data_IF_797153180960
#
_entry.id   IF_797153180960
#
_cell.length_a   1.000
_cell.length_b   1.000
_cell.length_c   1.000
_cell.angle_alpha   90.00
_cell.angle_beta   90.00
_cell.angle_gamma   90.00
#
_symmetry.space_group_name_H-M   'P 1'
#
loop_
_entity.id
_entity.type
_entity.pdbx_description
1 polymer ?
#
# COMPACT_ATOMS: atom_id res chain seq x y z
N UNK A 1 -8.90 -5.77 -3.96
CA UNK A 1 -8.09 -5.17 -5.17
C UNK A 1 -8.09 -6.12 -6.04
N UNK A 2 -7.07 -7.07 -6.46
CA UNK A 2 -6.56 -8.49 -6.54
C UNK A 2 -8.07 -9.35 -7.33
N UNK A 3 -9.15 -9.20 -6.56
CA UNK A 3 -10.41 -9.87 -6.43
C UNK A 3 -11.43 -9.06 -7.78
N UNK A 4 -11.24 -7.84 -7.77
CA UNK A 4 -12.34 -6.82 -8.21
C UNK A 4 -11.36 -7.05 -9.97
N UNK A 5 -10.24 -6.56 -9.68
CA UNK A 5 -9.29 -7.12 -10.55
C UNK A 5 -9.52 -8.05 -11.86
N UNK A 6 -9.22 -9.53 -11.19
CA UNK A 6 -9.81 -11.07 -11.59
C UNK A 6 -11.16 -10.94 -12.25
N UNK A 7 -12.56 -10.43 -11.06
CA UNK A 7 -13.71 -10.20 -11.39
C UNK A 7 -14.14 -9.18 -13.14
N UNK A 8 -12.87 -8.52 -13.50
CA UNK A 8 -13.02 -7.50 -14.29
C UNK A 8 -12.49 -8.45 -15.63
N UNK A 9 -11.33 -9.12 -15.43
CA UNK A 9 -10.90 -10.31 -16.38
C UNK A 9 -11.52 -11.44 -16.53
N UNK A 10 -12.68 -11.50 -15.82
CA UNK A 10 -13.57 -12.72 -15.86
C UNK A 10 -14.91 -12.50 -16.81
N UNK A 11 -15.24 -10.79 -16.57
CA UNK A 11 -16.24 -10.37 -17.86
C UNK A 11 -15.69 -10.50 -19.22
N UNK A 12 -14.25 -10.71 -19.76
CA UNK A 12 -13.78 -10.85 -21.02
C UNK A 12 -14.28 -12.29 -21.41
N UNK A 13 -15.17 -13.52 -20.76
CA UNK A 13 -15.35 -14.28 -21.16
C UNK A 13 -16.95 -14.30 -21.50
N UNK A 14 -17.77 -13.06 -21.17
CA UNK A 14 -18.69 -12.96 -21.61
C UNK A 14 -19.10 -12.28 -23.05
N UNK A 15 -20.10 -12.74 -23.81
CA UNK A 15 -20.36 -12.10 -25.12
C UNK A 15 -20.40 -10.46 -25.11
N UNK A 16 -20.11 -10.05 -25.68
CA UNK A 16 -20.04 -8.25 -25.83
C UNK A 16 -21.82 -7.84 -25.64
N UNK A 17 -22.60 -7.51 -24.48
CA UNK A 17 -23.58 -7.03 -24.47
C UNK A 17 -23.51 -5.57 -23.78
N UNK A 18 -24.42 -4.87 -23.92
CA UNK A 18 -24.83 -3.59 -22.90
C UNK A 18 -24.88 -4.06 -21.83
N UNK A 19 -25.22 -4.98 -21.37
CA UNK A 19 -25.41 -5.31 -19.72
C UNK A 19 -23.66 -5.38 -19.53
N UNK A 20 -22.99 -5.92 -19.80
CA UNK A 20 -21.44 -6.28 -20.04
C UNK A 20 -20.86 -5.19 -19.94
N UNK A 21 -21.34 -4.06 -20.78
CA UNK A 21 -20.61 -2.64 -20.67
C UNK A 21 -20.59 -1.97 -19.42
N UNK A 22 -22.00 -2.09 -19.09
CA UNK A 22 -22.59 -1.19 -17.59
C UNK A 22 -21.59 -2.39 -16.26
N UNK A 23 -21.46 -3.70 -16.11
CA UNK A 23 -20.83 -4.31 -15.25
C UNK A 23 -19.81 -3.66 -15.43
N UNK A 24 -18.61 -3.97 -16.38
CA UNK A 24 -17.55 -3.39 -16.37
C UNK A 24 -17.34 -2.05 -15.78
N UNK A 25 -18.15 -0.83 -16.13
CA UNK A 25 -17.68 0.55 -15.70
C UNK A 25 -18.58 0.27 -14.16
N UNK A 26 -19.13 -0.04 -13.69
CA UNK A 26 -19.39 -0.24 -12.60
C UNK A 26 -18.20 -1.08 -11.14
N UNK A 27 -17.56 -2.33 -11.80
CA UNK A 27 -16.43 -3.14 -10.93
C UNK A 27 -15.50 -1.88 -11.26
N UNK A 28 -14.82 -1.27 -12.51
CA UNK A 28 -14.02 -0.42 -12.57
C UNK A 28 -14.10 0.67 -11.29
N UNK A 29 -15.53 1.47 -10.74
CA UNK A 29 -15.51 2.32 -10.16
C UNK A 29 -15.82 1.70 -9.35
N UNK A 30 -15.91 0.07 -8.61
CA UNK A 30 -16.09 -0.20 -7.20
C UNK A 30 -14.16 -0.20 -7.04
N UNK A 31 -13.26 -0.63 -8.22
CA UNK A 31 -11.85 -0.61 -7.61
C UNK A 31 -11.35 0.47 -7.35
N UNK A 32 -11.81 1.56 -7.93
CA UNK A 32 -11.12 3.14 -7.90
C UNK A 32 -11.74 3.29 -6.27
N UNK A 33 -13.06 2.86 -5.61
CA UNK A 33 -13.53 3.17 -4.66
C UNK A 33 -12.18 2.98 -3.57
N UNK A 34 -12.38 1.40 -3.75
CA UNK A 34 -11.35 0.75 -3.00
C UNK A 34 -9.79 0.96 -2.71
N UNK A 35 -9.38 1.75 -3.90
CA UNK A 35 -7.89 2.21 -3.90
C UNK A 35 -8.07 3.21 -3.30
N UNK A 36 -8.58 4.91 -3.49
CA UNK A 36 -9.15 5.70 -2.95
C UNK A 36 -9.26 5.45 -1.05
N UNK A 37 -9.50 4.57 -0.64
CA UNK A 37 -9.49 4.05 0.68
C UNK A 37 -8.85 3.56 1.45
N UNK A 38 -7.59 2.49 0.42
CA UNK A 38 -6.41 2.14 1.13
C UNK A 38 -5.35 2.56 0.67
N UNK A 39 -4.79 1.80 -0.84
CA UNK A 39 -3.35 1.71 -0.68
C UNK A 39 -2.97 3.30 -1.12
N UNK A 40 -3.94 4.43 -1.90
CA UNK A 40 -3.81 6.01 -1.73
C UNK A 40 -3.39 6.38 -0.72
N UNK A 41 -3.94 6.53 0.48
CA UNK A 41 -4.04 7.24 1.70
C UNK A 41 -2.44 6.58 2.27
N UNK A 42 -2.51 5.00 2.37
CA UNK A 42 -1.69 4.23 3.15
C UNK A 42 -0.40 4.46 2.70
N UNK A 43 -0.04 4.36 1.37
CA UNK A 43 1.11 4.18 1.10
C UNK A 43 1.81 5.91 0.70
N UNK A 44 1.33 6.94 1.08
CA UNK A 44 2.09 8.02 1.32
C UNK A 44 1.89 8.34 2.85
N UNK A 45 0.79 7.76 3.47
CA UNK A 45 1.16 7.93 5.06
C UNK A 45 2.62 7.46 5.45
N UNK A 46 2.71 5.94 5.28
CA UNK A 46 3.72 4.95 5.16
C UNK A 46 5.06 5.35 5.19
N UNK A 47 5.45 6.23 3.73
CA UNK A 47 6.76 7.69 3.71
C UNK A 47 6.81 8.57 4.80
N UNK A 48 5.95 8.76 5.14
CA UNK A 48 5.95 9.63 6.51
C UNK A 48 6.36 9.12 7.73
N UNK A 49 5.80 8.15 8.15
CA UNK A 49 5.76 7.54 9.22
C UNK A 49 6.99 6.72 9.03
N UNK A 50 8.02 6.13 8.74
CA UNK A 50 8.78 5.11 8.33
C UNK A 50 10.05 6.28 8.16
N UNK A 51 10.02 7.44 8.04
CA UNK A 51 11.28 8.39 7.52
C UNK A 51 11.82 9.18 8.59
N UNK A 52 12.75 8.88 9.39
CA UNK A 52 13.10 10.31 10.48
C UNK A 52 13.05 11.26 9.63
N UNK A 53 12.52 12.42 10.94
CA UNK A 53 12.41 13.81 10.25
C UNK A 53 13.19 14.50 9.63
N UNK A 54 14.51 14.02 9.49
CA UNK A 54 15.86 14.98 8.84
C UNK A 54 15.69 14.49 7.80
N UNK A 55 15.45 12.96 7.21
CA UNK A 55 15.22 12.39 5.71
C UNK A 55 14.44 12.33 4.71
N UNK A 56 12.73 12.97 5.21
CA UNK A 56 12.05 12.57 5.28
C UNK A 56 11.24 13.42 3.55
N UNK A 57 12.30 14.21 3.84
CA UNK A 57 12.49 15.02 1.85
C UNK A 57 13.01 13.97 0.93
N UNK A 58 13.95 13.91 1.56
CA UNK A 58 14.73 12.59 0.57
C UNK A 58 14.05 11.62 0.07
N UNK A 59 12.95 10.78 0.95
CA UNK A 59 12.42 9.46 0.97
C UNK A 59 11.34 9.67 0.30
N UNK A 60 10.39 11.29 0.60
CA UNK A 60 9.69 11.71 -0.39
C UNK A 60 9.81 11.53 -1.75
N UNK A 61 11.11 12.02 -2.43
CA UNK A 61 11.34 12.77 -3.57
C UNK A 61 11.46 11.06 -4.30
N UNK A 62 12.44 9.82 -3.58
CA UNK A 62 12.73 9.10 -4.23
C UNK A 62 11.53 8.33 -4.62
N UNK A 63 10.36 7.90 -3.72
CA UNK A 63 9.61 7.51 -3.56
C UNK A 63 8.21 8.00 -4.78
N UNK A 64 8.43 9.76 -4.96
CA UNK A 64 8.10 10.12 -6.34
C UNK A 64 8.25 9.65 -7.21
N UNK A 65 9.53 9.76 -7.97
CA UNK A 65 10.10 9.43 -8.81
C UNK A 65 10.21 8.15 -9.20
N UNK A 66 9.70 7.06 -8.26
CA UNK A 66 9.29 5.62 -8.46
C UNK A 66 7.99 5.53 -8.91
N UNK A 67 7.11 6.37 -8.29
CA UNK A 67 5.59 6.08 -8.47
C UNK A 67 5.27 6.65 -10.07
N UNK A 68 6.09 8.25 -9.99
CA UNK A 68 5.84 8.55 -11.38
C UNK A 68 6.51 7.61 -12.81
N UNK A 69 7.46 7.14 -11.95
CA UNK A 69 8.18 6.12 -13.54
C UNK A 69 7.14 4.69 -13.56
N UNK A 70 6.41 4.60 -12.10
CA UNK A 70 5.91 3.04 -12.35
C UNK A 70 4.25 3.88 -13.41
N UNK A 71 3.94 5.06 -12.95
CA UNK A 71 2.73 5.71 -13.78
C UNK A 71 3.05 5.56 -14.83
N UNK A 72 4.17 5.88 -15.29
CA UNK A 72 4.63 6.20 -16.86
C UNK A 72 4.72 4.76 -17.75
N UNK A 73 5.04 3.84 -16.93
CA UNK A 73 5.07 2.66 -17.56
C UNK A 73 3.70 2.32 -18.08
N UNK A 74 2.79 2.18 -16.91
CA UNK A 74 1.14 1.62 -17.17
C UNK A 74 0.56 2.64 -17.62
N UNK A 75 0.86 3.83 -18.27
CA UNK A 75 0.31 4.96 -19.00
C UNK A 75 0.50 4.50 -20.42
N UNK A 76 1.65 3.71 -20.65
CA UNK A 76 2.20 3.30 -21.96
C UNK A 76 1.62 2.01 -22.54
N UNK A 77 1.92 1.14 -21.52
CA UNK A 77 1.53 -0.08 -21.64
C UNK A 77 -0.11 -0.42 -21.94
N UNK A 78 -0.86 0.32 -20.87
CA UNK A 78 -2.34 -0.04 -20.78
C UNK A 78 -2.99 -0.19 -22.11
N UNK A 79 -2.64 1.46 -23.42
CA UNK A 79 -2.98 1.51 -24.23
C UNK A 79 -2.70 0.48 -25.10
N UNK A 80 -1.55 0.05 -25.56
CA UNK A 80 -1.05 -1.07 -25.94
C UNK A 80 -1.98 -2.34 -25.96
N UNK A 81 -2.12 -2.65 -24.41
CA UNK A 81 -2.36 -4.06 -24.23
C UNK A 81 -4.03 -4.20 -24.47
N UNK A 82 -4.49 -3.01 -24.79
CA UNK A 82 -6.11 -2.64 -25.17
C UNK A 82 -6.54 -2.56 -26.53
N UNK A 83 -5.54 -2.31 -27.42
CA UNK A 83 -5.90 -1.81 -28.82
C UNK A 83 -5.71 -3.45 -29.23
N UNK A 84 -7.05 -3.59 -30.41
CA UNK A 84 -6.78 -4.83 -31.23
C UNK A 84 -5.62 -4.96 -31.82
N UNK A 85 -4.47 -4.15 -32.57
CA UNK A 85 -3.28 -4.18 -33.26
C UNK A 85 -2.45 -4.46 -32.81
N UNK A 86 -1.98 -4.95 -31.49
CA UNK A 86 -1.15 -4.92 -30.48
C UNK A 86 -1.37 -6.43 -29.47
N UNK A 87 -1.79 -6.38 -28.76
CA UNK A 87 -1.75 -7.26 -27.48
C UNK A 87 -3.39 -8.12 -27.73
N UNK A 88 -4.59 -7.37 -27.69
CA UNK A 88 -6.09 -7.36 -28.65
C UNK A 88 -6.15 -7.99 -26.86
N UNK A 89 -5.78 -7.34 -25.88
CA UNK A 89 -6.19 -8.73 -24.55
C UNK A 89 -7.60 -7.67 -23.95
N UNK A 90 -7.99 -7.05 -24.17
CA UNK A 90 -9.32 -6.01 -24.13
C UNK A 90 -9.79 -6.02 -22.55
N UNK A 91 -10.63 -6.87 -22.09
CA UNK A 91 -11.38 -6.47 -20.52
C UNK A 91 -9.96 -8.12 -19.83
N UNK A 92 -9.09 -8.90 -20.66
CA UNK A 92 -8.77 -9.41 -20.17
C UNK A 92 -7.52 -9.63 -19.50
N UNK A 93 -7.02 -8.00 -19.51
CA UNK A 93 -6.41 -7.43 -19.14
C UNK A 93 -6.47 -7.62 -17.67
N UNK A 94 -7.55 -7.48 -16.82
CA UNK A 94 -8.36 -7.68 -15.63
C UNK A 94 -7.19 -8.70 -14.89
N UNK A 95 -6.99 -10.00 -15.89
CA UNK A 95 -6.02 -11.27 -14.70
C UNK A 95 -4.69 -10.53 -14.77
N UNK A 96 -4.04 -9.66 -15.67
CA UNK A 96 -2.72 -9.36 -15.43
C UNK A 96 -2.78 -8.37 -14.48
N UNK A 97 -3.42 -7.47 -14.37
CA UNK A 97 -3.24 -6.79 -13.07
C UNK A 97 -3.88 -7.15 -11.75
N UNK A 98 -4.72 -7.92 -11.98
CA UNK A 98 -4.63 -9.06 -10.80
C UNK A 98 -3.65 -9.49 -10.24
N UNK A 99 -3.06 -10.45 -11.33
CA UNK A 99 -1.96 -11.03 -10.84
C UNK A 99 -0.45 -10.00 -10.40
N UNK A 100 -0.47 -9.35 -10.68
CA UNK A 100 0.87 -8.36 -10.67
C UNK A 100 0.25 -7.85 -8.97
N UNK A 101 -1.27 -7.49 -8.77
CA UNK A 101 -1.55 -6.55 -7.41
C UNK A 101 -1.39 -7.72 -6.44
N UNK A 102 -1.47 -9.14 -6.79
CA UNK A 102 -1.32 -10.03 -6.08
C UNK A 102 0.01 -10.90 -5.83
N UNK A 103 1.05 -10.68 -6.82
CA UNK A 103 2.09 -10.82 -6.07
C UNK A 103 2.52 -9.50 -5.49
N UNK A 104 2.45 -8.49 -5.10
CA UNK A 104 2.56 -7.22 -4.84
C UNK A 104 2.44 -7.70 -3.11
N UNK A 105 1.19 -8.05 -2.69
CA UNK A 105 1.29 -8.35 -1.38
C UNK A 105 2.12 -8.96 -0.77
N UNK A 106 3.13 -9.94 -1.62
CA UNK A 106 4.17 -10.97 -0.50
C UNK A 106 4.92 -9.78 -0.11
N UNK A 107 5.46 -8.85 -0.80
CA UNK A 107 6.87 -7.92 -0.30
C UNK A 107 5.69 -6.72 0.72
N UNK A 108 4.76 -6.44 0.70
CA UNK A 108 4.21 -5.63 1.62
C UNK A 108 4.06 -6.72 2.61
N UNK A 109 3.69 -7.44 3.09
CA UNK A 109 3.29 -8.61 3.88
C UNK A 109 4.63 -8.97 4.60
N UNK A 110 5.77 -8.70 4.16
CA UNK A 110 6.94 -9.03 4.81
C UNK A 110 7.83 -7.76 5.23
N UNK A 111 7.86 -6.38 4.34
CA UNK A 111 8.44 -5.40 4.30
C UNK A 111 7.91 -4.01 4.80
N UNK A 112 6.36 -4.27 5.03
CA UNK A 112 5.78 -2.93 5.58
C UNK A 112 5.68 -3.39 6.88
N UNK A 113 6.40 -2.30 8.08
CA UNK A 113 6.41 -2.29 9.55
C UNK A 113 4.50 -1.87 9.93
N UNK A 114 4.14 -2.28 11.33
CA UNK A 114 3.16 -1.48 12.07
C UNK A 114 3.19 -0.72 12.35
N UNK A 115 3.13 0.76 12.20
CA UNK A 115 3.66 1.97 13.33
C UNK A 115 2.32 2.80 13.68
N UNK A 116 0.97 2.08 13.85
CA UNK A 116 0.02 2.36 14.45
C UNK A 116 0.13 3.22 15.75
N UNK A 117 0.08 3.92 16.41
CA UNK A 117 0.24 4.29 17.70
C UNK A 117 1.55 4.74 18.27
N UNK A 118 2.74 4.58 16.79
CA UNK A 118 3.91 5.16 17.04
C UNK A 118 4.69 6.01 17.19
N UNK A 119 5.63 6.76 17.99
CA UNK A 119 6.22 8.12 17.81
C UNK A 119 7.58 7.86 16.40
N UNK A 120 7.88 8.99 15.48
CA UNK A 120 8.84 9.40 14.92
C UNK A 120 9.97 8.52 15.43
N UNK A 121 10.35 8.73 16.82
CA UNK A 121 11.85 8.33 17.77
C UNK A 121 11.54 6.79 18.19
N UNK A 122 10.02 6.56 18.52
CA UNK A 122 10.17 4.96 18.57
C UNK A 122 10.25 4.12 17.59
N UNK A 123 10.09 4.94 16.06
CA UNK A 123 10.41 3.56 15.18
C UNK A 123 11.83 4.06 14.57
N UNK A 124 12.78 5.08 14.85
CA UNK A 124 13.87 4.89 14.77
C UNK A 124 14.04 3.87 15.43
N UNK A 125 13.95 3.85 17.10
CA UNK A 125 14.82 3.28 18.20
C UNK A 125 14.45 1.59 17.49
N UNK A 126 13.33 1.39 16.78
CA UNK A 126 13.34 -0.29 16.10
C UNK A 126 14.02 -0.69 14.89
N UNK A 127 14.27 0.30 14.43
CA UNK A 127 14.67 0.17 13.09
C UNK A 127 16.58 -0.20 13.85
N UNK A 128 17.14 1.05 14.42
CA UNK A 128 18.23 0.72 15.03
C UNK A 128 18.77 -0.81 15.91
N UNK A 129 17.63 -1.29 16.23
CA UNK A 129 17.48 -2.48 17.04
C UNK A 129 17.60 -3.69 16.12
N UNK A 130 17.69 -3.30 14.86
CA UNK A 130 17.69 -4.67 14.02
C UNK A 130 16.10 -5.04 14.23
N UNK A 131 14.64 -4.59 14.62
CA UNK A 131 13.95 -5.45 15.22
C UNK A 131 13.25 -5.70 13.27
N UNK A 132 12.50 -6.86 13.10
CA UNK A 132 11.95 -7.17 12.12
C UNK A 132 10.67 -6.49 11.86
N UNK A 133 10.43 -6.07 10.57
CA UNK A 133 8.84 -4.98 11.14
C UNK A 133 7.59 -5.77 11.03
N UNK A 134 7.45 -6.97 11.37
CA UNK A 134 6.58 -7.65 11.71
C UNK A 134 6.32 -7.48 13.57
N UNK A 135 7.47 -7.28 13.96
CA UNK A 135 7.70 -7.30 15.69
C UNK A 135 8.00 -6.16 16.60
N UNK A 136 7.53 -4.66 15.20
CA UNK A 136 7.25 -3.41 15.61
C UNK A 136 5.74 -3.74 16.63
N UNK A 137 4.72 -3.98 16.82
CA UNK A 137 3.73 -4.21 17.67
C UNK A 137 4.16 -4.36 18.66
N UNK A 138 4.67 -5.29 18.74
CA UNK A 138 4.76 -6.27 20.34
C UNK A 138 6.12 -6.14 21.28
N UNK A 139 6.91 -4.81 20.58
CA UNK A 139 8.07 -4.61 21.15
C UNK A 139 8.23 -3.33 21.57
N UNK A 140 8.47 -3.45 22.82
CA UNK A 140 8.44 -2.69 24.31
C UNK A 140 9.48 -1.51 23.61
N UNK A 141 9.48 -0.54 23.50
CA UNK A 141 10.76 0.67 23.06
C UNK A 141 10.75 1.24 24.79
N UNK A 142 12.35 2.20 24.28
CA UNK A 142 12.56 2.59 25.75
C UNK A 142 11.74 3.97 25.99
N UNK A 143 11.27 4.48 25.01
CA UNK A 143 10.46 5.73 25.56
C UNK A 143 8.68 5.09 25.99
N UNK A 144 8.14 3.79 25.85
CA UNK A 144 7.06 3.35 26.93
C UNK A 144 7.81 2.96 28.01
N UNK A 145 8.91 2.64 28.34
CA UNK A 145 9.81 1.75 29.92
C UNK A 145 9.95 3.08 30.52
N UNK A 146 9.94 4.35 29.62
CA UNK A 146 10.63 5.57 30.59
C UNK A 146 9.11 6.43 31.23
N UNK A 147 8.36 5.78 30.42
CA UNK A 147 6.89 6.79 30.88
C UNK A 147 6.56 6.34 32.14
N UNK A 148 6.27 4.71 31.59
CA UNK A 148 5.98 3.71 32.39
C UNK A 148 7.13 4.40 34.13
N UNK A 149 8.07 4.39 34.14
CA UNK A 149 8.94 4.45 35.49
C UNK A 149 8.58 5.47 35.43
N UNK A 150 7.86 6.72 35.01
CA UNK A 150 7.82 8.22 35.10
C UNK A 150 6.42 8.28 36.25
N UNK A 151 5.49 7.45 35.61
CA UNK A 151 3.96 7.21 36.18
C UNK A 151 4.46 6.07 37.88
N UNK A 152 4.62 5.85 37.51
CA UNK A 152 5.18 4.53 38.69
C UNK A 152 5.53 5.47 39.95
N UNK A 153 6.67 6.32 39.68
CA UNK A 153 7.48 6.93 40.66
C UNK A 153 6.33 8.46 40.81
N UNK A 154 5.53 8.60 40.14
CA UNK A 154 4.11 9.77 40.32
C UNK A 154 3.20 9.53 41.80
N UNK A 155 2.66 7.94 41.31
CA UNK A 155 2.09 7.20 42.11
C UNK A 155 2.47 6.73 43.44
N UNK A 156 4.35 6.87 43.38
CA UNK A 156 4.39 6.25 44.66
C UNK A 156 4.79 7.37 45.52
N UNK A 157 4.68 8.99 44.86
CA UNK A 157 5.03 9.91 45.67
C UNK A 157 3.60 10.26 45.95
N UNK A 158 2.19 10.13 45.66
CA UNK A 158 1.13 10.38 46.20
C UNK A 158 0.42 9.07 47.11
N UNK A 159 1.19 8.77 47.32
CA UNK A 159 0.98 7.09 48.21
C UNK A 159 1.65 7.37 49.77
#
# INVERSE_FOLDING_TARGET
>A
MSVVCVAIGGLGFAPASESSGAGLITLCSVWVFVYSLSLAPIGWITVVEVSTPALRAKTASIATVINISAGLLFTYTTPLMLSPQAAGWGTHIGFFYGGTAALYLIPCYFLLPETKGRTSAEIDELFARGIPPRKFRTTVTSYEQAVHVTEEKERAADA
#
